data_IF_462021983616
#
_entry.id   IF_462021983616
#
_cell.length_a   1.000
_cell.length_b   1.000
_cell.length_c   1.000
_cell.angle_alpha   90.00
_cell.angle_beta   90.00
_cell.angle_gamma   90.00
#
_symmetry.space_group_name_H-M   'P 1'
#
loop_
_entity.id
_entity.type
_entity.pdbx_description
1 polymer ?
#
# COMPACT_ATOMS: atom_id res chain seq x y z
N UNK A 1 -3.32 -23.25 0.66
CA UNK A 1 -4.72 -23.89 0.28
C UNK A 1 -4.47 -22.81 -1.06
N UNK A 2 -4.84 -21.50 -0.96
CA UNK A 2 -5.57 -20.66 -2.04
C UNK A 2 -4.55 -20.61 -3.22
N UNK A 3 -3.33 -19.77 -2.90
CA UNK A 3 -2.17 -20.01 -3.57
C UNK A 3 -1.77 -21.44 -4.83
N UNK A 4 -1.57 -22.58 -4.04
CA UNK A 4 -1.04 -23.87 -4.21
C UNK A 4 -1.94 -24.03 -5.64
N UNK A 5 -3.57 -23.87 -5.24
CA UNK A 5 -4.34 -23.77 -6.94
C UNK A 5 -3.86 -23.31 -7.60
N UNK A 6 -3.55 -21.36 -7.37
CA UNK A 6 -3.33 -20.80 -8.45
C UNK A 6 -2.03 -21.20 -9.42
N UNK A 7 -1.50 -22.39 -8.34
CA UNK A 7 0.10 -22.35 -9.50
C UNK A 7 0.01 -23.61 -10.01
N UNK A 8 -0.82 -24.67 -9.98
CA UNK A 8 -1.40 -26.08 -10.55
C UNK A 8 -2.20 -25.19 -11.75
N UNK A 9 -3.36 -24.36 -11.44
CA UNK A 9 -3.34 -23.71 -12.56
C UNK A 9 -2.98 -22.89 -13.54
N UNK A 10 -2.00 -22.35 -13.23
CA UNK A 10 -1.31 -21.65 -14.25
C UNK A 10 -0.27 -22.25 -14.90
N UNK A 11 0.33 -23.23 -14.82
CA UNK A 11 0.87 -24.50 -15.23
C UNK A 11 0.04 -24.86 -16.31
N UNK A 12 -1.51 -25.19 -16.34
CA UNK A 12 -2.36 -25.86 -16.87
C UNK A 12 -3.06 -24.62 -18.20
N UNK A 13 -3.21 -23.64 -17.48
CA UNK A 13 -4.00 -22.71 -18.40
C UNK A 13 -2.84 -21.45 -19.27
N UNK A 14 -3.54 -21.32 -19.99
CA UNK A 14 -2.98 -20.46 -21.27
C UNK A 14 -2.92 -19.09 -20.41
N UNK A 15 -1.46 -17.78 -20.53
CA UNK A 15 -1.34 -16.50 -19.79
C UNK A 15 -2.52 -15.95 -19.46
N UNK A 16 -3.93 -15.65 -20.59
CA UNK A 16 -4.93 -15.12 -20.79
C UNK A 16 -5.94 -15.45 -19.61
N UNK A 17 -5.98 -16.67 -19.48
CA UNK A 17 -6.71 -17.23 -18.30
C UNK A 17 -5.91 -16.75 -16.91
N UNK A 18 -5.11 -17.07 -16.58
CA UNK A 18 -4.47 -16.51 -15.39
C UNK A 18 -4.62 -15.28 -15.11
N UNK A 19 -4.57 -13.97 -15.89
CA UNK A 19 -4.96 -13.03 -16.07
C UNK A 19 -6.51 -12.35 -15.79
N UNK A 20 -6.86 -13.40 -16.09
CA UNK A 20 -8.36 -12.92 -16.12
C UNK A 20 -9.43 -13.66 -15.09
N UNK A 21 -8.35 -14.36 -14.10
CA UNK A 21 -8.35 -14.73 -12.40
C UNK A 21 -7.82 -13.46 -11.53
N UNK A 22 -6.96 -13.40 -12.33
CA UNK A 22 -6.26 -12.10 -11.65
C UNK A 22 -6.91 -10.81 -10.93
N UNK A 23 -7.58 -10.68 -12.24
CA UNK A 23 -8.70 -9.62 -12.46
C UNK A 23 -9.92 -9.56 -11.35
N UNK A 24 -10.19 -11.19 -11.81
CA UNK A 24 -11.77 -11.49 -10.98
C UNK A 24 -11.28 -11.16 -9.28
N UNK A 25 -9.96 -12.07 -9.33
CA UNK A 25 -9.61 -11.75 -7.79
C UNK A 25 -9.79 -10.53 -6.95
N UNK A 26 -8.40 -9.61 -7.97
CA UNK A 26 -8.29 -7.86 -7.74
C UNK A 26 -9.95 -7.61 -7.42
N UNK A 27 -10.56 -7.52 -8.07
CA UNK A 27 -11.88 -6.45 -8.29
C UNK A 27 -12.81 -7.39 -6.93
N UNK A 28 -12.81 -8.65 -6.85
CA UNK A 28 -13.57 -9.16 -4.96
C UNK A 28 -12.84 -8.77 -4.21
N UNK A 29 -11.60 -8.24 -3.94
CA UNK A 29 -10.59 -7.77 -3.19
C UNK A 29 -11.12 -6.49 -2.33
N UNK A 30 -11.27 -5.46 -3.57
CA UNK A 30 -11.66 -4.23 -3.79
C UNK A 30 -13.06 -4.23 -3.32
N UNK A 31 -13.70 -5.60 -3.84
CA UNK A 31 -15.06 -5.10 -3.23
C UNK A 31 -15.56 -5.10 -2.04
N UNK A 32 -13.94 -6.21 -1.26
CA UNK A 32 -14.48 -6.50 0.88
C UNK A 32 -14.07 -5.45 0.74
N UNK A 33 -12.94 -4.53 0.72
CA UNK A 33 -12.46 -3.14 1.10
C UNK A 33 -13.09 -2.29 1.32
N UNK A 34 -13.99 -2.19 0.11
CA UNK A 34 -15.25 -0.94 0.12
C UNK A 34 -16.32 -1.54 1.12
N UNK A 35 -16.48 -3.03 1.24
CA UNK A 35 -17.79 -3.09 2.35
C UNK A 35 -16.70 -2.71 3.32
N UNK A 36 -15.82 -3.44 3.70
CA UNK A 36 -15.15 -2.80 4.96
C UNK A 36 -15.50 -1.50 5.64
N UNK A 37 -14.75 -0.68 4.71
CA UNK A 37 -14.35 0.62 4.90
C UNK A 37 -15.57 1.46 4.99
N UNK A 38 -17.01 1.39 4.20
CA UNK A 38 -18.12 1.76 4.62
C UNK A 38 -19.24 1.38 6.31
N UNK A 39 -18.72 -0.20 6.44
CA UNK A 39 -19.38 -0.51 7.61
C UNK A 39 -18.18 -0.25 8.84
N UNK A 40 -17.03 -0.33 9.02
CA UNK A 40 -16.31 0.04 9.84
C UNK A 40 -16.32 1.75 10.33
N UNK A 41 -15.90 2.70 9.17
CA UNK A 41 -15.28 3.55 9.50
C UNK A 41 -16.32 4.67 8.34
N UNK A 42 -17.26 4.22 8.25
CA UNK A 42 -18.23 4.87 7.35
C UNK A 42 -17.76 5.96 6.37
N UNK A 43 -16.69 4.83 5.31
CA UNK A 43 -15.72 5.68 4.29
C UNK A 43 -15.96 5.20 3.33
N UNK A 44 -16.74 5.64 2.21
CA UNK A 44 -17.02 5.11 0.91
C UNK A 44 -16.11 5.34 0.43
N UNK A 45 -14.96 4.34 -0.14
CA UNK A 45 -13.67 4.43 -0.82
C UNK A 45 -14.18 4.47 -2.86
N UNK A 46 -15.38 3.91 -2.97
CA UNK A 46 -14.97 4.30 -4.85
C UNK A 46 -15.60 5.70 -4.77
N UNK A 47 -15.99 6.90 -3.50
CA UNK A 47 -15.85 8.24 -3.82
C UNK A 47 -15.31 8.82 -4.23
N UNK A 48 -13.88 8.21 -3.41
CA UNK A 48 -12.67 8.98 -2.80
C UNK A 48 -11.81 8.90 -4.36
N UNK A 49 -12.20 10.11 -5.18
CA UNK A 49 -11.15 10.22 -6.50
C UNK A 49 -9.97 10.62 -6.54
N UNK A 50 -9.87 11.36 -5.14
CA UNK A 50 -9.40 12.53 -4.98
C UNK A 50 -8.38 11.93 -3.14
N UNK A 51 -7.59 11.20 -3.61
CA UNK A 51 -7.41 10.47 -2.00
C UNK A 51 -5.83 10.15 -1.69
N UNK A 52 -5.28 9.98 -0.96
CA UNK A 52 -3.90 9.33 -0.27
C UNK A 52 -4.21 7.70 0.05
N UNK A 53 -3.14 6.83 0.13
CA UNK A 53 -2.93 5.13 0.23
C UNK A 53 -2.03 4.86 0.85
N UNK A 54 -1.84 4.11 2.27
CA UNK A 54 -0.42 3.42 2.16
C UNK A 54 -1.31 1.78 2.45
N UNK A 55 -0.06 0.90 1.79
CA UNK A 55 -0.09 -0.40 2.09
C UNK A 55 0.92 -0.38 3.29
N UNK A 56 1.03 -1.68 3.88
CA UNK A 56 1.67 -1.59 4.55
C UNK A 56 1.33 -3.52 4.67
N UNK A 57 2.69 -4.28 5.77
CA UNK A 57 2.21 -5.44 6.35
C UNK A 57 1.58 -5.12 7.72
N UNK A 58 0.61 -6.09 7.78
CA UNK A 58 -0.29 -6.18 9.16
C UNK A 58 0.27 -6.95 10.32
N UNK A 59 0.06 -6.75 11.66
CA UNK A 59 0.01 -7.53 12.68
C UNK A 59 1.96 -7.39 13.15
N UNK A 60 2.11 -8.69 13.02
CA UNK A 60 3.74 -8.45 13.99
C UNK A 60 4.58 -8.28 13.05
N UNK A 61 4.57 -7.85 11.68
CA UNK A 61 5.73 -8.11 10.66
C UNK A 61 6.20 -6.20 9.72
N UNK A 62 7.44 -6.02 10.20
CA UNK A 62 8.08 -4.63 9.85
C UNK A 62 9.08 -5.42 8.42
N UNK A 63 9.79 -4.64 7.79
CA UNK A 63 10.89 -4.80 7.29
C UNK A 63 11.85 -3.71 7.43
N UNK A 64 13.41 -4.91 7.25
CA UNK A 64 14.56 -4.19 7.86
C UNK A 64 14.72 -3.02 6.80
N UNK A 65 14.28 -1.61 7.26
CA UNK A 65 15.09 -0.73 6.66
C UNK A 65 16.20 0.17 7.13
N UNK A 66 17.61 0.61 6.73
CA UNK A 66 18.85 0.84 7.04
C UNK A 66 18.70 1.80 8.54
N UNK A 67 18.00 2.76 8.42
CA UNK A 67 18.15 2.86 9.90
C UNK A 67 16.65 2.44 11.06
N UNK A 68 15.55 2.54 10.16
CA UNK A 68 14.51 2.13 11.09
C UNK A 68 13.75 1.04 10.47
N UNK A 69 13.48 0.51 11.07
CA UNK A 69 11.90 -0.56 10.50
C UNK A 69 10.94 -0.15 10.55
N UNK A 70 10.24 -0.66 9.27
CA UNK A 70 9.02 -0.03 8.75
C UNK A 70 7.74 -0.88 8.25
N UNK A 71 6.24 -1.03 8.15
CA UNK A 71 5.82 -1.76 7.60
C UNK A 71 4.97 -1.65 6.85
N UNK A 72 5.53 -0.10 5.90
CA UNK A 72 5.26 0.88 4.89
C UNK A 72 5.62 0.06 3.50
N UNK A 73 5.00 -0.65 2.88
CA UNK A 73 5.34 -1.20 1.24
C UNK A 73 4.93 -0.03 0.64
N UNK A 74 3.93 0.71 -0.05
CA UNK A 74 3.81 1.52 -0.47
C UNK A 74 3.10 2.82 -0.04
N UNK A 75 3.35 4.18 -0.39
CA UNK A 75 2.56 5.10 -0.09
C UNK A 75 2.02 5.84 -2.03
N UNK A 76 0.84 6.10 -1.93
CA UNK A 76 0.50 6.65 -3.21
C UNK A 76 -0.93 7.44 -3.12
N UNK A 77 -1.24 8.18 -4.00
CA UNK A 77 -2.36 9.21 -4.02
C UNK A 77 -3.21 8.96 -5.75
N UNK A 78 -4.34 9.69 -5.61
CA UNK A 78 -5.06 9.20 -6.76
C UNK A 78 -6.46 8.83 -6.51
N UNK A 79 -6.73 8.47 -7.58
CA UNK A 79 -8.36 7.84 -7.09
C UNK A 79 -7.89 6.23 -7.05
N UNK A 80 -8.59 5.84 -5.13
CA UNK A 80 -7.55 5.16 -4.25
C UNK A 80 -8.40 4.01 -5.06
N UNK A 81 -9.52 3.10 -5.54
CA UNK A 81 -10.52 2.43 -5.63
C UNK A 81 -9.50 1.70 -7.06
N UNK A 82 -8.95 2.62 -8.16
CA UNK A 82 -8.95 2.44 -9.65
C UNK A 82 -7.27 1.75 -8.79
N UNK A 83 -6.60 2.90 -8.35
CA UNK A 83 -5.36 2.64 -8.06
C UNK A 83 -4.84 1.46 -7.48
N UNK A 84 -5.39 0.86 -6.29
CA UNK A 84 -5.58 -0.37 -5.52
C UNK A 84 -6.10 -1.73 -6.40
N UNK A 85 -6.85 -1.41 -7.24
CA UNK A 85 -6.73 -2.53 -8.38
C UNK A 85 -5.86 -3.01 -9.57
N UNK A 86 -5.34 -1.45 -9.50
CA UNK A 86 -4.53 -1.77 -11.05
C UNK A 86 -3.30 -2.27 -9.85
N UNK A 87 -2.93 -2.49 -8.77
CA UNK A 87 -2.11 -2.65 -7.84
C UNK A 87 -2.10 -4.28 -7.47
N UNK A 88 -3.31 -4.79 -7.18
CA UNK A 88 -3.33 -6.08 -7.07
C UNK A 88 -4.08 -7.14 -8.90
N UNK A 89 -4.00 -6.43 -9.48
CA UNK A 89 -4.35 -6.93 -11.03
C UNK A 89 -2.65 -6.84 -11.64
N UNK A 90 -1.74 -6.39 -11.08
CA UNK A 90 -0.52 -6.23 -11.30
C UNK A 90 0.71 -6.70 -9.93
N UNK A 91 1.62 -6.04 -10.00
CA UNK A 91 2.81 -6.87 -9.07
C UNK A 91 2.42 -7.04 -7.52
N UNK A 92 1.00 -6.27 -7.04
CA UNK A 92 1.22 -6.03 -5.58
C UNK A 92 0.51 -7.90 -5.24
N UNK A 93 0.16 -8.57 -6.23
CA UNK A 93 -0.56 -9.76 -6.38
C UNK A 93 0.69 -10.46 -6.39
N UNK A 94 1.61 -10.57 -7.03
CA UNK A 94 2.61 -11.58 -7.05
C UNK A 94 3.31 -11.34 -5.90
N UNK A 95 3.84 -10.36 -5.35
CA UNK A 95 4.45 -9.75 -4.15
C UNK A 95 3.26 -10.28 -2.40
N UNK A 96 2.43 -10.56 -2.52
CA UNK A 96 1.47 -10.85 -1.94
C UNK A 96 1.85 -12.79 -2.41
N UNK A 97 2.19 -13.04 -3.39
CA UNK A 97 1.82 -14.59 -3.71
C UNK A 97 3.08 -15.19 -2.63
N UNK A 98 4.46 -14.23 -3.14
CA UNK A 98 5.87 -14.75 -2.69
C UNK A 98 5.97 -14.66 -1.23
N UNK A 99 5.31 -13.66 -0.52
CA UNK A 99 5.72 -13.56 0.94
C UNK A 99 4.93 -14.56 1.45
N UNK A 100 3.86 -14.76 1.37
CA UNK A 100 2.66 -16.34 1.48
C UNK A 100 2.59 -15.80 3.32
N UNK A 101 0.98 -16.03 3.51
CA UNK A 101 0.76 -15.84 5.16
C UNK A 101 0.69 -14.70 5.97
N UNK A 102 1.96 -13.42 4.76
CA UNK A 102 1.55 -12.10 5.55
C UNK A 102 0.30 -10.81 4.87
N UNK A 103 -0.07 -10.60 6.34
CA UNK A 103 -1.74 -9.70 6.00
C UNK A 103 -1.34 -8.22 5.55
N UNK A 104 -1.89 -7.85 4.71
CA UNK A 104 -1.65 -6.48 4.53
C UNK A 104 -2.67 -5.54 4.97
N UNK A 105 -2.51 -4.54 5.29
CA UNK A 105 -3.03 -3.26 5.87
C UNK A 105 -2.99 -1.73 4.96
N UNK A 106 -4.37 -1.50 4.44
CA UNK A 106 -4.45 -0.47 4.26
C UNK A 106 -5.29 1.05 5.21
N UNK A 107 -4.17 1.76 4.66
CA UNK A 107 -4.50 3.12 5.27
C UNK A 107 -5.03 4.25 4.15
N UNK A 108 -6.39 4.60 4.12
CA UNK A 108 -6.92 5.71 3.08
C UNK A 108 -7.38 6.92 3.89
N UNK A 109 -7.17 8.07 2.88
CA UNK A 109 -7.45 9.29 3.14
C UNK A 109 -8.06 9.83 2.05
N UNK A 110 -9.29 9.91 2.53
CA UNK A 110 -10.04 11.16 1.39
C UNK A 110 -9.95 12.30 0.84
N UNK A 111 -9.75 13.29 0.15
CA UNK A 111 -9.70 14.31 -0.41
C UNK A 111 -9.97 15.27 -1.31
N UNK A 112 -11.35 13.93 -1.43
CA UNK A 112 -12.14 14.41 -3.00
C UNK A 112 -13.04 15.64 -2.76
N UNK A 113 -13.21 16.32 -1.50
CA UNK A 113 -13.87 17.41 -1.31
C UNK A 113 -13.46 18.49 0.07
N UNK A 114 -12.37 18.06 -0.29
CA UNK A 114 -10.92 19.19 0.21
C UNK A 114 -11.09 20.50 -0.82
N UNK A 115 -11.61 21.47 -0.09
CA UNK A 115 -11.71 22.98 -0.97
C UNK A 115 -10.48 23.65 -0.80
N UNK A 116 -9.47 23.35 -0.19
CA UNK A 116 -8.81 24.26 0.38
C UNK A 116 -7.39 24.21 -1.36
N UNK A 117 -6.94 23.39 -1.52
CA UNK A 117 -6.37 22.91 -2.96
C UNK A 117 -6.58 22.02 -3.65
N UNK A 118 -6.53 22.17 -4.97
CA UNK A 118 -6.88 20.91 -5.99
C UNK A 118 -5.52 20.10 -5.73
N UNK A 119 -4.51 19.86 -5.33
CA UNK A 119 -3.27 19.10 -5.25
C UNK A 119 -2.75 18.86 -3.48
N UNK A 120 -3.93 18.47 -3.15
CA UNK A 120 -3.89 18.11 -1.36
C UNK A 120 -3.44 17.14 -1.26
N UNK A 121 -3.74 16.28 -1.89
CA UNK A 121 -3.63 14.90 -1.68
C UNK A 121 -2.50 14.33 -2.67
N UNK A 122 -1.61 14.64 -3.28
CA UNK A 122 -0.19 15.20 -3.96
C UNK A 122 0.28 15.45 -2.62
N UNK A 123 0.65 16.66 -1.74
CA UNK A 123 1.29 17.30 -0.97
C UNK A 123 1.15 16.24 0.06
N UNK A 124 0.09 15.43 0.83
CA UNK A 124 0.12 14.94 2.21
C UNK A 124 0.35 13.29 1.09
N UNK A 125 0.94 12.88 0.46
CA UNK A 125 1.48 11.94 -0.26
C UNK A 125 3.45 11.89 -0.06
N UNK A 126 3.52 13.48 -0.60
CA UNK A 126 4.64 13.93 -0.46
C UNK A 126 5.26 14.33 0.72
N UNK A 127 4.38 14.59 2.09
CA UNK A 127 4.86 14.41 3.59
C UNK A 127 5.07 13.28 3.71
N UNK A 128 3.95 12.31 3.27
CA UNK A 128 4.53 10.97 4.20
C UNK A 128 5.75 10.02 3.48
N UNK A 129 6.13 10.71 2.25
CA UNK A 129 7.25 10.11 2.06
C UNK A 129 8.18 10.39 2.47
N UNK A 130 8.43 11.92 2.16
CA UNK A 130 9.34 12.54 3.01
C UNK A 130 9.69 12.31 4.44
N UNK A 131 8.63 12.00 5.63
CA UNK A 131 8.80 11.54 6.55
C UNK A 131 9.51 10.24 6.71
N UNK A 132 8.41 9.42 6.14
CA UNK A 132 9.21 7.89 5.58
C UNK A 132 11.03 8.25 5.38
N UNK A 133 10.98 8.32 4.41
CA UNK A 133 12.36 8.99 3.97
C UNK A 133 13.44 9.72 5.27
N UNK A 134 13.03 10.30 5.87
CA UNK A 134 13.54 10.73 7.20
C UNK A 134 13.48 9.73 8.26
N UNK A 135 12.92 9.26 8.39
CA UNK A 135 12.76 8.18 9.47
C UNK A 135 13.65 6.65 9.09
N UNK A 136 13.99 6.32 8.07
CA UNK A 136 14.19 5.44 7.04
C UNK A 136 15.69 5.37 6.92
N UNK A 137 16.54 6.33 6.65
CA UNK A 137 17.28 6.67 6.32
C UNK A 137 17.54 6.93 4.57
N UNK A 138 16.94 8.52 4.19
CA UNK A 138 16.73 8.64 2.93
C UNK A 138 15.78 7.24 1.98
N UNK A 139 15.50 6.30 2.71
CA UNK A 139 14.72 5.20 1.69
C UNK A 139 14.10 5.57 1.46
N UNK A 140 13.38 4.57 0.51
CA UNK A 140 12.03 5.04 0.45
C UNK A 140 11.21 3.53 0.54
N UNK A 141 9.82 3.03 0.67
CA UNK A 141 9.13 2.12 0.88
C UNK A 141 9.40 1.11 -0.40
N UNK A 142 9.49 -0.06 0.24
CA UNK A 142 10.04 -1.22 -0.71
C UNK A 142 9.57 -1.35 -2.26
N UNK A 143 8.26 -0.98 -2.50
CA UNK A 143 7.30 -0.61 -3.57
C UNK A 143 7.53 0.79 -4.42
N UNK A 144 7.82 1.81 -3.88
CA UNK A 144 7.72 3.01 -4.26
C UNK A 144 9.27 3.10 -5.29
N UNK A 145 9.01 3.56 -6.50
CA UNK A 145 9.61 3.60 -7.79
C UNK A 145 10.54 5.06 -7.64
N UNK A 146 9.55 5.61 -7.44
CA UNK A 146 10.48 7.37 -7.25
C UNK A 146 9.74 8.27 -6.67
N UNK A 147 10.27 9.16 -6.11
CA UNK A 147 9.84 10.31 -5.16
C UNK A 147 9.01 11.24 -5.94
N UNK A 148 7.54 11.24 -6.15
CA UNK A 148 6.96 11.84 -6.97
C UNK A 148 7.14 13.77 -6.58
N UNK A 149 7.94 14.66 -7.37
CA UNK A 149 8.13 16.06 -7.07
C UNK A 149 8.29 16.38 -5.74
N UNK A 150 9.47 16.84 -5.52
CA UNK A 150 10.24 17.63 -4.08
C UNK A 150 9.35 18.95 -3.84
N UNK A 151 8.26 19.22 -4.66
CA UNK A 151 8.22 20.74 -4.24
C UNK A 151 6.49 20.62 -3.90
N UNK A 152 5.66 20.09 -3.12
CA UNK A 152 4.57 20.09 -2.29
C UNK A 152 4.66 19.76 -1.05
N UNK A 153 4.81 20.91 0.07
CA UNK A 153 4.63 20.55 1.79
C UNK A 153 3.26 20.67 1.73
N UNK A 154 2.41 19.90 2.90
CA UNK A 154 0.94 19.51 3.48
C UNK A 154 1.49 20.91 4.24
N UNK A 155 0.27 21.66 4.17
CA UNK A 155 0.31 23.01 5.07
C UNK A 155 0.12 22.54 7.05
N UNK A 156 -0.60 22.88 7.94
CA UNK A 156 -0.78 22.63 9.00
C UNK A 156 -1.43 21.15 9.30
N UNK A 157 -0.93 20.09 9.40
CA UNK A 157 -1.35 18.65 9.42
C UNK A 157 -2.08 18.54 10.79
N UNK A 158 -3.46 18.38 10.46
CA UNK A 158 -4.22 17.66 12.16
C UNK A 158 -3.05 16.55 12.47
N UNK A 159 -3.22 16.43 14.09
CA UNK A 159 -2.78 15.72 14.25
C UNK A 159 -3.00 14.05 13.83
N UNK A 160 -2.44 13.05 13.65
CA UNK A 160 -2.70 12.18 13.08
C UNK A 160 -2.97 12.05 11.69
N UNK A 161 -1.74 12.87 10.99
CA UNK A 161 -1.53 12.59 9.28
C UNK A 161 -0.94 11.60 8.71
N UNK A 162 0.24 11.01 10.17
CA UNK A 162 1.35 10.10 9.34
C UNK A 162 0.68 8.91 10.15
N UNK A 163 -0.13 8.59 10.91
CA UNK A 163 -0.63 7.20 11.67
C UNK A 163 -0.12 6.11 10.57
N UNK A 164 -0.08 5.87 9.60
CA UNK A 164 0.57 4.98 8.54
C UNK A 164 1.95 4.68 8.78
N UNK A 165 2.39 5.83 9.52
CA UNK A 165 4.20 5.37 9.14
C UNK A 165 4.01 5.34 11.17
N UNK A 166 3.31 5.33 11.89
CA UNK A 166 3.40 5.55 13.57
C UNK A 166 3.63 3.66 13.81
N UNK A 167 5.10 3.38 14.51
CA UNK A 167 4.52 1.80 15.22
C UNK A 167 3.85 1.54 15.97
N UNK A 168 3.17 0.39 16.20
CA UNK A 168 2.59 -0.22 16.96
C UNK A 168 3.52 -0.25 18.47
N UNK A 169 3.04 0.08 19.19
CA UNK A 169 3.30 0.14 20.84
C UNK A 169 2.42 -1.21 21.72
N UNK A 170 3.15 -1.54 22.45
CA UNK A 170 2.82 -3.09 23.59
C UNK A 170 3.18 -4.11 22.87
N UNK A 171 2.48 -4.98 23.20
CA UNK A 171 2.24 -6.88 22.98
C UNK A 171 2.21 -6.68 21.39
N UNK A 172 1.37 -5.72 20.71
CA UNK A 172 1.51 -6.31 19.15
C UNK A 172 2.36 -5.53 18.68
N UNK A 173 3.53 -5.10 19.26
CA UNK A 173 4.74 -4.60 18.68
C UNK A 173 5.19 -5.43 17.54
N UNK A 174 6.10 -5.54 16.88
CA UNK A 174 7.34 -6.20 15.85
C UNK A 174 7.58 -7.79 16.59
N UNK A 175 7.35 -8.43 15.74
CA UNK A 175 7.48 -9.97 16.61
C UNK A 175 8.89 -10.59 15.74
N UNK A 176 8.33 -10.23 13.86
CA UNK A 176 9.04 -10.32 12.61
C UNK A 176 9.61 -9.26 11.76
N UNK A 177 11.07 -9.05 11.85
CA UNK A 177 12.19 -8.47 11.22
C UNK A 177 12.31 -9.26 9.30
N UNK A 178 11.52 -9.01 8.47
CA UNK A 178 11.59 -9.59 7.30
C UNK A 178 13.06 -8.55 6.33
N UNK A 179 14.02 -9.06 5.82
CA UNK A 179 15.05 -8.74 5.15
C UNK A 179 14.81 -9.10 3.69
N UNK A 180 15.04 -7.38 3.13
CA UNK A 180 15.05 -7.67 1.71
C UNK A 180 16.56 -8.10 1.01
N UNK A 181 16.48 -9.11 0.34
CA UNK A 181 17.73 -9.25 -0.37
C UNK A 181 18.34 -8.55 -1.35
N UNK A 182 20.30 -8.02 -1.16
CA UNK A 182 20.53 -7.50 -1.97
C UNK A 182 20.17 -7.22 -3.50
N UNK A 183 19.76 -8.70 -4.66
CA UNK A 183 18.95 -8.38 -5.61
C UNK A 183 17.48 -8.49 -5.30
N UNK A 184 16.71 -7.53 -4.80
CA UNK A 184 15.07 -7.27 -4.25
C UNK A 184 14.65 -7.04 -5.77
N UNK A 185 14.01 -8.21 -6.72
CA UNK A 185 13.48 -7.28 -8.00
C UNK A 185 12.04 -6.60 -7.63
N UNK A 186 11.88 -6.44 -6.59
CA UNK A 186 10.39 -5.95 -5.51
C UNK A 186 10.71 -4.41 -5.48
N UNK A 187 11.79 -3.68 -5.51
CA UNK A 187 12.57 -2.06 -5.23
C UNK A 187 11.94 -1.70 -6.19
N UNK A 188 10.82 -0.86 -5.91
CA UNK A 188 10.39 -0.18 -7.08
C UNK A 188 9.30 -0.69 -7.75
N UNK A 189 8.39 -1.91 -7.51
CA UNK A 189 7.79 -2.75 -8.59
C UNK A 189 6.23 -1.64 -8.55
N UNK A 190 5.81 -0.66 -7.86
CA UNK A 190 4.66 -0.38 -7.85
C UNK A 190 4.89 1.34 -8.74
N UNK A 191 3.97 1.74 -9.22
CA UNK A 191 3.90 3.00 -9.75
C UNK A 191 2.62 3.37 -9.61
#
# INVERSE_FOLDING_TARGET
>A
MAFEAIDAISEILKEDAVRKIRKKMASRLVKKLAIECKGEFDFDLRSATKGVYCIALDEEFEFDYEKRPSRILHIGSGNICTRISSHLEGKLFDFAYDLRVVPFRFYFADLTTSLVEKKNHVALEQSLLAKFSSDTDQSLPLLNKNNASKSLTFGEANSGWDKPLQRDRGPQATAWLLKAKEANHWKGALQ
#
